data_IF_225666827586
#
_entry.id   IF_225666827586
#
_cell.length_a   1.000
_cell.length_b   1.000
_cell.length_c   1.000
_cell.angle_alpha   90.00
_cell.angle_beta   90.00
_cell.angle_gamma   90.00
#
_symmetry.space_group_name_H-M   'P 1'
#
loop_
_entity.id
_entity.type
_entity.pdbx_description
1 polymer ?
#
# COMPACT_ATOMS: atom_id res chain seq x y z
N UNK A 1 -29.19 -4.81 -4.13
CA UNK A 1 -27.74 -4.43 -4.74
C UNK A 1 -26.98 -6.39 -4.11
N UNK A 2 -26.44 -6.14 -5.84
CA UNK A 2 -25.38 -7.73 -5.48
C UNK A 2 -24.40 -7.48 -3.64
N UNK A 3 -24.75 -8.17 -3.19
CA UNK A 3 -23.93 -8.22 -2.50
C UNK A 3 -22.56 -9.22 -2.46
N UNK A 4 -21.68 -8.86 -2.71
CA UNK A 4 -20.43 -9.57 -2.70
C UNK A 4 -19.74 -9.65 -1.48
N UNK A 5 -18.89 -10.60 -1.28
CA UNK A 5 -18.18 -10.51 -0.01
C UNK A 5 -17.30 -11.34 -0.58
N UNK A 6 -15.34 -10.54 0.33
CA UNK A 6 -14.31 -10.78 -0.54
C UNK A 6 -13.84 -11.92 0.55
N UNK A 7 -13.23 -12.45 0.46
CA UNK A 7 -11.79 -13.32 1.26
C UNK A 7 -10.16 -12.67 0.59
N UNK A 8 -9.57 -11.90 1.62
CA UNK A 8 -7.77 -11.85 1.39
C UNK A 8 -7.34 -13.08 2.33
N UNK A 9 -6.49 -13.63 1.00
CA UNK A 9 -5.25 -14.35 1.67
C UNK A 9 -3.84 -14.00 1.34
N UNK A 10 -3.11 -13.76 2.86
CA UNK A 10 -1.95 -13.13 3.16
C UNK A 10 -1.45 -13.98 4.34
N UNK A 11 -0.16 -13.45 4.64
CA UNK A 11 0.51 -13.76 5.73
C UNK A 11 0.01 -12.66 6.94
N UNK A 12 -0.21 -13.13 8.23
CA UNK A 12 -0.45 -12.92 9.45
C UNK A 12 0.54 -11.18 9.79
N UNK A 13 0.35 -10.59 8.50
CA UNK A 13 1.63 -9.15 8.97
C UNK A 13 0.89 -7.82 7.68
N UNK A 14 1.26 -7.15 8.01
CA UNK A 14 0.85 -5.81 7.12
C UNK A 14 0.88 -6.11 5.54
N UNK A 15 2.55 -6.00 5.61
CA UNK A 15 2.91 -6.38 4.34
C UNK A 15 2.81 -5.66 2.67
N UNK A 16 2.66 -6.18 1.80
CA UNK A 16 1.91 -5.77 0.49
C UNK A 16 0.49 -5.77 0.46
N UNK A 17 -0.27 -6.28 1.50
CA UNK A 17 -1.44 -6.41 1.53
C UNK A 17 -2.67 -5.31 2.32
N UNK A 18 -1.38 -4.52 3.12
CA UNK A 18 -1.86 -3.39 3.82
C UNK A 18 -2.90 -2.54 3.01
N UNK A 19 -2.26 -1.93 1.93
CA UNK A 19 -3.14 -0.94 1.05
C UNK A 19 -4.75 -1.95 0.42
N UNK A 20 -4.42 -3.30 0.10
CA UNK A 20 -5.74 -4.03 -0.32
C UNK A 20 -6.45 -3.87 1.27
N UNK A 21 -6.32 -3.82 2.49
CA UNK A 21 -6.75 -4.04 3.32
C UNK A 21 -7.98 -2.55 3.79
N UNK A 22 -6.94 -1.42 3.37
CA UNK A 22 -7.61 -0.35 3.66
C UNK A 22 -8.36 0.60 2.42
N UNK A 23 -8.52 -0.79 1.35
CA UNK A 23 -9.04 -0.57 -0.29
C UNK A 23 -10.27 -1.08 0.38
N UNK A 24 -10.43 -2.38 0.89
CA UNK A 24 -11.84 -2.77 1.20
C UNK A 24 -12.89 -2.19 2.46
N UNK A 25 -11.77 -1.89 3.48
CA UNK A 25 -12.58 -1.10 4.33
C UNK A 25 -13.01 0.04 3.70
N UNK A 26 -12.42 1.48 3.17
CA UNK A 26 -13.09 2.61 1.97
C UNK A 26 -14.19 1.85 1.67
N UNK A 27 -14.09 1.16 0.67
CA UNK A 27 -15.35 0.93 0.13
C UNK A 27 -16.51 0.24 0.94
N UNK A 28 -16.37 0.04 2.22
CA UNK A 28 -17.40 -0.01 3.08
C UNK A 28 -18.30 -1.39 2.81
N UNK A 29 -17.32 -2.45 2.33
CA UNK A 29 -17.66 -4.30 1.75
C UNK A 29 -17.38 -5.02 2.61
N UNK A 30 -18.10 -6.31 2.87
CA UNK A 30 -17.95 -7.74 4.16
C UNK A 30 -16.88 -8.07 3.22
N UNK A 31 -15.74 -7.74 4.09
CA UNK A 31 -14.89 -8.92 3.76
C UNK A 31 -13.97 -9.91 5.14
N UNK A 32 -13.09 -11.17 4.84
CA UNK A 32 -12.61 -11.59 5.50
C UNK A 32 -11.17 -11.89 5.03
N UNK A 33 -9.94 -11.98 6.39
CA UNK A 33 -8.73 -12.38 5.80
C UNK A 33 -8.58 -13.94 5.90
N UNK A 34 -8.08 -14.79 5.73
CA UNK A 34 -7.45 -15.89 5.65
C UNK A 34 -6.16 -15.98 5.65
N UNK A 35 -5.09 -16.88 6.41
CA UNK A 35 -3.61 -16.79 6.79
C UNK A 35 -3.48 -18.76 6.23
N UNK A 36 -3.05 -18.53 4.97
CA UNK A 36 -2.54 -20.05 4.78
C UNK A 36 -1.40 -20.06 5.50
N UNK A 37 -1.38 -21.90 5.38
CA UNK A 37 -0.01 -22.79 5.59
C UNK A 37 1.03 -22.45 4.57
N UNK A 38 2.07 -21.62 5.29
CA UNK A 38 3.28 -21.71 4.07
C UNK A 38 4.82 -22.50 4.25
N UNK A 39 5.16 -23.03 3.11
CA UNK A 39 4.92 -23.44 2.42
C UNK A 39 4.12 -24.13 1.39
N UNK A 40 2.99 -25.00 3.13
CA UNK A 40 2.42 -26.34 2.30
C UNK A 40 1.55 -25.77 1.46
N UNK A 41 0.29 -24.92 1.73
CA UNK A 41 -0.54 -23.96 1.08
C UNK A 41 -0.01 -23.29 -0.59
N UNK A 42 1.17 -23.69 -0.81
CA UNK A 42 1.61 -22.74 -1.78
C UNK A 42 0.90 -23.17 -3.28
N UNK A 43 1.08 -25.00 -3.75
CA UNK A 43 0.57 -24.85 -4.83
C UNK A 43 -0.48 -24.96 -4.90
N UNK A 44 -1.81 -24.73 -4.12
CA UNK A 44 -3.20 -24.64 -3.85
C UNK A 44 -3.51 -22.90 -4.55
N UNK A 45 -2.65 -21.79 -4.19
CA UNK A 45 -2.59 -20.45 -4.47
C UNK A 45 -2.34 -19.97 -6.15
N UNK A 46 -2.96 -19.19 -6.71
CA UNK A 46 -2.70 -18.74 -8.19
C UNK A 46 -1.01 -18.40 -8.12
N UNK A 47 -0.53 -18.64 -8.98
CA UNK A 47 0.99 -18.77 -9.82
C UNK A 47 1.58 -18.97 -8.26
N UNK A 48 0.89 -19.73 -7.00
CA UNK A 48 1.52 -20.42 -5.99
C UNK A 48 2.44 -18.94 -5.71
N UNK A 49 1.58 -17.88 -4.83
CA UNK A 49 2.23 -16.35 -4.67
C UNK A 49 1.03 -15.97 -3.53
N UNK A 50 1.02 -15.03 -2.79
CA UNK A 50 0.03 -13.87 -2.01
C UNK A 50 0.57 -12.46 -2.28
N UNK A 51 -0.43 -11.77 -2.41
CA UNK A 51 -1.65 -12.26 -1.66
C UNK A 51 -2.76 -12.59 -3.01
N UNK A 52 -3.84 -13.07 -2.66
CA UNK A 52 -5.12 -13.68 -3.43
C UNK A 52 -6.57 -13.17 -2.78
N UNK A 53 -6.93 -12.71 -3.88
CA UNK A 53 -8.26 -11.86 -3.28
C UNK A 53 -9.08 -13.05 -3.82
N UNK A 54 -10.27 -13.33 -3.59
CA UNK A 54 -11.47 -13.85 -3.57
C UNK A 54 -12.85 -13.10 -3.54
N UNK A 55 -13.79 -13.14 -4.57
CA UNK A 55 -14.85 -12.42 -4.57
C UNK A 55 -15.51 -13.32 -4.58
N UNK A 56 -16.58 -13.27 -3.82
CA UNK A 56 -18.34 -14.67 -3.83
C UNK A 56 -19.36 -13.34 -4.47
N UNK A 57 -19.73 -13.91 -5.41
CA UNK A 57 -21.31 -13.53 -5.60
C UNK A 57 -22.45 -14.13 -5.57
N UNK A 58 -23.64 -13.43 -5.33
CA UNK A 58 -24.37 -14.65 -5.42
C UNK A 58 -25.14 -14.97 -6.83
N UNK A 59 -24.31 -14.62 -7.64
CA UNK A 59 -24.47 -15.32 -9.53
C UNK A 59 -22.96 -15.59 -9.47
N UNK A 60 -23.14 -17.41 -9.23
CA UNK A 60 -21.44 -17.75 -9.45
C UNK A 60 -20.71 -17.71 -10.57
N UNK A 61 -20.79 -17.30 -11.53
CA UNK A 61 -20.37 -16.96 -13.01
C UNK A 61 -19.53 -15.60 -12.85
N UNK A 62 -19.70 -14.93 -11.64
CA UNK A 62 -19.40 -13.28 -11.56
C UNK A 62 -18.18 -13.69 -10.30
N UNK A 63 -17.91 -14.99 -9.73
CA UNK A 63 -16.86 -15.49 -9.05
C UNK A 63 -15.37 -15.24 -9.59
N UNK A 64 -15.16 -14.39 -8.65
CA UNK A 64 -13.34 -14.08 -9.04
C UNK A 64 -12.65 -14.20 -8.25
N UNK A 65 -11.25 -14.73 -8.71
CA UNK A 65 -9.85 -14.85 -7.46
C UNK A 65 -8.77 -13.87 -8.27
N UNK A 66 -8.27 -13.50 -8.04
CA UNK A 66 -7.19 -12.30 -8.49
C UNK A 66 -5.58 -12.75 -7.64
N UNK A 67 -4.59 -12.81 -8.18
CA UNK A 67 -3.59 -12.76 -7.24
C UNK A 67 -2.27 -11.36 -7.89
N UNK A 68 -1.17 -11.10 -7.23
CA UNK A 68 -0.79 -10.14 -7.68
C UNK A 68 -1.34 -8.82 -6.62
N UNK A 69 -0.64 -8.22 -5.75
CA UNK A 69 -1.30 -7.24 -5.03
C UNK A 69 -1.42 -5.68 -5.70
N UNK A 70 -0.72 -5.49 -6.62
CA UNK A 70 -0.82 -3.68 -7.71
C UNK A 70 -2.26 -4.57 -8.26
N UNK A 71 -2.14 -5.83 -8.83
CA UNK A 71 -3.66 -6.18 -9.60
C UNK A 71 -4.76 -6.20 -9.04
N UNK A 72 -4.62 -6.85 -7.68
CA UNK A 72 -5.91 -6.59 -6.49
C UNK A 72 -6.18 -5.10 -6.03
N UNK A 73 -4.88 -3.94 -5.73
CA UNK A 73 -5.55 -2.72 -5.82
C UNK A 73 -5.97 -2.47 -6.35
N UNK A 74 -5.55 -2.43 -7.70
CA UNK A 74 -6.06 -1.72 -8.88
C UNK A 74 -7.95 -2.04 -9.38
N UNK A 75 -7.74 -3.99 -9.34
CA UNK A 75 -9.35 -4.00 -9.50
C UNK A 75 -10.26 -3.42 -8.08
N UNK A 76 -9.78 -3.29 -6.93
CA UNK A 76 -10.63 -2.63 -5.84
C UNK A 76 -10.60 -0.71 -6.44
N UNK A 77 -9.54 -0.52 -6.64
CA UNK A 77 -9.63 1.31 -6.86
C UNK A 77 -10.72 1.67 -8.12
N UNK A 78 -10.59 0.90 -8.83
CA UNK A 78 -11.52 0.99 -10.12
C UNK A 78 -12.80 0.69 -9.60
N UNK A 79 -13.20 -0.34 -9.04
CA UNK A 79 -14.81 -1.03 -8.85
C UNK A 79 -15.27 -0.22 -7.79
N UNK A 80 -14.58 0.77 -6.78
CA UNK A 80 -15.15 1.63 -5.77
C UNK A 80 -15.14 2.67 -5.92
N UNK A 81 -14.39 3.22 -7.42
CA UNK A 81 -14.11 4.81 -7.22
C UNK A 81 -13.15 5.56 -6.77
N UNK A 82 -11.92 4.95 -5.97
CA UNK A 82 -10.74 5.23 -5.47
C UNK A 82 -9.75 5.64 -6.82
N UNK A 83 -10.19 4.71 -8.13
CA UNK A 83 -9.28 5.38 -9.13
C UNK A 83 -10.35 6.40 -9.84
N UNK A 84 -9.66 7.75 -10.99
CA UNK A 84 -10.77 7.80 -11.77
C UNK A 84 -10.73 7.12 -12.95
N UNK A 85 -12.09 7.49 -13.81
CA UNK A 85 -12.62 6.53 -14.71
C UNK A 85 -11.64 7.22 -16.23
N UNK A 86 -11.46 8.35 -16.21
CA UNK A 86 -10.24 9.22 -17.18
C UNK A 86 -8.96 8.21 -17.05
N UNK A 87 -8.66 7.61 -18.09
CA UNK A 87 -7.30 6.91 -18.43
C UNK A 87 -6.02 7.75 -18.26
N UNK A 88 -6.17 8.99 -18.77
CA UNK A 88 -4.94 9.91 -18.24
C UNK A 88 -4.32 10.60 -16.98
N UNK A 89 -6.76 10.60 -15.76
CA UNK A 89 -5.81 11.20 -14.45
C UNK A 89 -5.61 9.87 -14.08
N UNK A 90 -6.48 8.45 -14.14
CA UNK A 90 -5.65 7.12 -13.67
C UNK A 90 -3.82 6.76 -13.65
N UNK A 91 -3.56 7.06 -15.27
CA UNK A 91 -2.01 6.86 -15.61
C UNK A 91 -1.11 7.67 -14.01
N UNK A 92 -1.63 8.85 -14.06
CA UNK A 92 -0.75 10.10 -13.19
C UNK A 92 -0.91 9.63 -11.62
N UNK A 93 -1.94 8.87 -11.31
CA UNK A 93 -2.13 8.02 -10.35
C UNK A 93 -1.01 6.62 -10.38
N UNK A 94 -1.58 6.00 -11.20
CA UNK A 94 -1.21 4.97 -11.02
C UNK A 94 0.94 4.87 -11.22
N UNK A 95 1.37 6.13 -11.94
CA UNK A 95 2.87 5.84 -12.10
C UNK A 95 3.51 6.17 -10.52
N UNK A 96 2.74 6.89 -9.88
CA UNK A 96 3.41 7.28 -8.16
C UNK A 96 3.08 5.98 -7.98
N UNK A 97 1.85 5.48 -7.77
CA UNK A 97 2.12 3.98 -6.78
C UNK A 97 2.66 2.67 -7.45
N UNK A 98 2.69 2.91 -8.48
CA UNK A 98 4.16 1.61 -9.42
C UNK A 98 5.30 1.91 -8.99
N UNK A 99 5.86 3.26 -8.62
CA UNK A 99 7.37 3.03 -8.40
C UNK A 99 7.12 2.77 -6.87
N UNK A 100 5.91 2.87 -6.24
CA UNK A 100 6.40 2.42 -4.83
C UNK A 100 6.68 0.65 -5.10
N UNK A 101 6.64 0.09 -5.62
CA UNK A 101 6.72 -1.72 -6.06
C UNK A 101 8.04 -1.37 -6.24
N UNK A 102 8.90 -0.67 -6.97
CA UNK A 102 9.98 -0.91 -6.83
C UNK A 102 11.26 -0.52 -5.76
N UNK A 103 10.61 0.42 -4.80
CA UNK A 103 11.06 0.73 -4.08
C UNK A 103 11.48 -0.47 -2.70
N UNK A 104 10.00 -0.94 -2.62
CA UNK A 104 10.02 -1.86 -1.96
C UNK A 104 10.94 -3.37 -2.32
N UNK A 105 10.74 -3.50 -3.72
CA UNK A 105 11.38 -4.92 -3.92
C UNK A 105 13.17 -4.29 -3.76
N UNK A 106 13.75 -2.87 -4.13
CA UNK A 106 14.99 -3.09 -3.10
C UNK A 106 15.39 -3.16 -2.51
N UNK A 107 14.20 -2.44 -1.04
CA UNK A 107 14.23 -2.93 -0.04
C UNK A 107 14.41 -4.51 0.19
N UNK A 108 13.54 -5.39 -0.12
CA UNK A 108 13.84 -6.59 0.06
C UNK A 108 14.98 -7.03 -0.60
N UNK A 109 15.63 -6.53 -1.94
CA UNK A 109 16.94 -7.21 -1.97
C UNK A 109 17.84 -6.64 -1.62
N UNK A 110 18.40 -5.57 -0.67
CA UNK A 110 19.11 -4.90 -0.35
C UNK A 110 19.06 -5.62 1.22
N UNK A 111 17.52 -6.43 1.72
CA UNK A 111 17.90 -6.91 3.34
C UNK A 111 18.07 -8.33 3.18
N UNK A 112 18.03 -8.82 1.95
CA UNK A 112 18.33 -10.21 1.91
C UNK A 112 19.75 -10.68 0.86
N UNK A 113 20.68 -9.29 0.99
CA UNK A 113 21.93 -9.29 -0.12
C UNK A 113 22.86 -10.17 0.91
N UNK A 114 23.89 -10.60 0.54
CA UNK A 114 25.14 -11.02 1.14
C UNK A 114 26.01 -9.81 1.39
N UNK A 115 26.94 -9.81 2.19
CA UNK A 115 27.52 -8.34 3.36
C UNK A 115 28.48 -7.75 2.14
N UNK A 116 28.94 -8.11 0.90
CA UNK A 116 29.95 -7.62 0.03
C UNK A 116 28.77 -6.83 -0.71
N UNK A 117 27.85 -6.85 -1.09
CA UNK A 117 26.56 -6.18 -1.62
C UNK A 117 25.55 -5.22 -1.33
N UNK A 118 25.73 -5.48 0.26
CA UNK A 118 24.70 -4.67 0.99
C UNK A 118 24.84 -3.37 1.25
N UNK A 119 26.08 -2.81 0.62
CA UNK A 119 26.33 -1.08 0.80
C UNK A 119 25.83 -0.58 -0.66
N UNK A 120 26.41 -0.96 -2.16
CA UNK A 120 25.62 -0.62 -3.21
C UNK A 120 23.92 -0.67 -2.74
N UNK A 121 23.50 -1.74 -2.85
CA UNK A 121 22.20 -2.13 -2.53
C UNK A 121 21.07 -1.20 -1.83
N UNK A 122 21.81 -0.89 -0.57
CA UNK A 122 21.34 -0.11 0.25
C UNK A 122 21.39 1.55 -0.50
N UNK A 123 22.60 1.98 -0.72
CA UNK A 123 22.45 3.38 -1.76
C UNK A 123 21.61 2.95 -2.59
N UNK A 124 21.41 2.46 -3.66
CA UNK A 124 20.48 2.55 -4.48
C UNK A 124 18.88 2.37 -3.97
N UNK A 125 18.32 2.10 -2.33
CA UNK A 125 17.32 1.57 -1.81
C UNK A 125 17.20 3.07 -1.76
N UNK A 126 18.40 3.75 -0.83
CA UNK A 126 18.22 5.51 -0.75
C UNK A 126 18.09 6.50 -1.65
N UNK A 127 18.37 6.03 -2.63
CA UNK A 127 18.06 6.96 -3.56
C UNK A 127 16.78 6.98 -4.73
N UNK A 128 15.93 5.39 -4.97
CA UNK A 128 15.07 5.55 -4.86
C UNK A 128 14.08 6.39 -4.02
N UNK A 129 14.15 5.96 -2.69
CA UNK A 129 13.45 6.59 -1.61
C UNK A 129 13.56 8.23 -1.81
N UNK A 130 14.56 8.79 -1.92
CA UNK A 130 14.58 10.10 -1.69
C UNK A 130 14.20 10.83 -2.70
N UNK A 131 13.98 10.02 -4.53
CA UNK A 131 13.62 10.36 -5.61
C UNK A 131 11.84 10.38 -5.42
N UNK A 132 11.88 9.69 -4.59
CA UNK A 132 9.67 8.99 -4.79
C UNK A 132 9.57 10.49 -3.72
N UNK A 133 10.57 10.63 -2.66
CA UNK A 133 10.30 11.68 -1.71
C UNK A 133 10.14 12.93 -2.32
N UNK A 134 11.04 13.41 -3.08
CA UNK A 134 10.79 14.55 -3.55
C UNK A 134 9.72 14.88 -4.75
N UNK A 135 9.63 13.82 -5.71
CA UNK A 135 8.42 13.69 -6.89
C UNK A 135 7.36 13.71 -5.87
N UNK A 136 7.00 13.06 -4.79
CA UNK A 136 5.66 12.76 -4.40
C UNK A 136 5.33 14.47 -3.88
N UNK A 137 6.34 15.34 -2.49
CA UNK A 137 6.42 16.32 -2.27
C UNK A 137 5.60 17.69 -3.21
N UNK A 138 6.59 17.73 -4.25
CA UNK A 138 6.37 18.28 -5.58
C UNK A 138 5.07 18.07 -5.86
N UNK A 139 4.86 16.80 -6.36
CA UNK A 139 3.15 16.78 -6.42
C UNK A 139 2.20 17.28 -5.68
N UNK A 140 2.51 17.30 -4.35
CA UNK A 140 1.84 17.69 -3.11
C UNK A 140 1.48 19.01 -3.29
N UNK A 141 2.58 19.81 -3.45
CA UNK A 141 2.90 21.23 -4.09
C UNK A 141 1.66 21.66 -4.59
N UNK A 142 1.81 20.60 -6.24
CA UNK A 142 1.18 21.42 -7.20
C UNK A 142 -0.20 21.06 -6.82
N UNK A 143 -0.34 20.47 -6.21
CA UNK A 143 -2.29 19.95 -6.26
C UNK A 143 -2.50 20.88 -4.75
N UNK A 144 -1.53 22.21 -4.58
CA UNK A 144 -2.11 22.70 -3.29
C UNK A 144 -1.56 22.64 -2.16
N UNK A 145 -1.32 21.74 -1.55
CA UNK A 145 -0.99 20.97 -0.58
C UNK A 145 -2.14 20.65 0.31
N UNK A 146 -2.92 20.33 -0.35
CA UNK A 146 -4.50 19.78 0.41
C UNK A 146 -3.96 18.76 1.51
N UNK A 147 -3.56 17.86 1.30
CA UNK A 147 -2.88 16.71 1.71
C UNK A 147 -3.29 15.14 1.10
N UNK A 148 -4.03 15.69 -0.29
CA UNK A 148 -4.07 14.93 -1.58
C UNK A 148 -3.00 15.18 -2.47
N UNK A 149 -3.04 13.72 -3.20
CA UNK A 149 -2.20 14.21 -4.26
C UNK A 149 -2.58 14.47 -5.69
N UNK A 150 -4.17 14.68 -5.39
CA UNK A 150 -5.14 15.00 -6.76
C UNK A 150 -6.75 15.27 -5.80
N UNK A 151 -6.37 16.47 -6.36
CA UNK A 151 -8.27 17.59 -5.76
C UNK A 151 -7.75 17.36 -4.76
N UNK A 152 -9.41 17.07 -3.64
CA UNK A 152 -9.32 16.96 -2.21
C UNK A 152 -10.25 15.95 -1.78
N UNK A 153 -9.77 14.99 -2.02
CA UNK A 153 -10.64 13.64 -1.69
C UNK A 153 -9.71 12.77 -1.77
N UNK A 154 -10.18 11.23 -0.71
CA UNK A 154 -9.18 10.41 -0.90
C UNK A 154 -9.31 9.55 -2.00
N UNK A 155 -8.02 9.28 -2.83
CA UNK A 155 -7.69 8.21 -4.03
C UNK A 155 -6.89 7.36 -3.50
N UNK A 156 -6.73 6.41 -4.44
CA UNK A 156 -5.82 5.14 -4.48
C UNK A 156 -4.80 5.52 -4.12
N UNK A 157 -3.82 6.33 -4.98
CA UNK A 157 -2.72 6.73 -4.61
C UNK A 157 -2.43 7.26 -3.10
N UNK A 158 -3.30 8.37 -2.42
CA UNK A 158 -2.97 8.49 -0.93
C UNK A 158 -3.08 7.24 0.00
N UNK A 159 -3.84 6.29 -0.34
CA UNK A 159 -4.02 5.28 0.59
C UNK A 159 -2.82 3.92 -0.09
N UNK A 160 -2.24 4.65 -0.86
CA UNK A 160 -1.22 3.28 -1.17
C UNK A 160 -0.13 4.16 -0.49
N UNK A 161 0.21 5.13 -1.07
CA UNK A 161 1.15 5.83 -0.12
C UNK A 161 1.78 6.10 1.04
N UNK A 162 0.15 6.08 1.93
CA UNK A 162 0.31 6.11 2.90
C UNK A 162 0.58 4.78 3.91
N UNK A 163 -0.16 3.86 3.00
CA UNK A 163 0.24 2.21 3.35
C UNK A 163 2.12 1.89 3.09
N UNK A 164 2.60 2.24 2.27
CA UNK A 164 3.54 2.84 1.87
C UNK A 164 5.00 2.99 3.05
N UNK A 165 4.60 4.54 3.37
CA UNK A 165 5.58 5.00 4.13
C UNK A 165 5.00 4.54 5.33
N UNK A 166 4.31 3.33 6.35
CA UNK A 166 3.45 3.14 7.00
C UNK A 166 4.62 1.44 7.48
N UNK A 167 4.16 0.86 6.23
CA UNK A 167 5.34 0.00 5.75
C UNK A 167 6.54 -0.19 6.43
N UNK A 168 7.17 0.96 5.77
CA UNK A 168 8.87 1.27 5.67
C UNK A 168 9.23 1.69 7.43
N UNK A 169 8.11 2.32 7.83
CA UNK A 169 8.58 3.45 9.61
C UNK A 169 8.25 2.33 10.25
N UNK A 170 6.67 1.35 10.60
CA UNK A 170 6.32 0.95 11.16
C UNK A 170 6.64 -0.66 11.09
N UNK A 171 6.57 -1.60 10.10
CA UNK A 171 6.92 -2.57 9.55
C UNK A 171 8.07 -3.04 9.30
N UNK A 172 9.00 -2.34 8.98
CA UNK A 172 10.26 -2.64 8.24
C UNK A 172 10.74 -2.49 9.19
N UNK A 173 10.71 -1.60 10.81
CA UNK A 173 11.51 -1.75 11.77
C UNK A 173 12.23 -3.04 12.63
N UNK A 174 11.03 -3.60 12.56
CA UNK A 174 11.50 -5.30 12.95
C UNK A 174 12.57 -5.80 12.51
N UNK A 175 12.48 -5.52 10.83
CA UNK A 175 13.45 -6.49 9.83
C UNK A 175 14.82 -5.86 9.74
N UNK A 176 14.55 -3.87 10.04
CA UNK A 176 15.97 -3.53 9.38
C UNK A 176 15.77 -1.80 10.28
N UNK A 177 15.98 -1.46 11.25
CA UNK A 177 15.64 -0.23 12.04
C UNK A 177 16.31 1.11 10.96
N UNK A 178 17.54 0.90 10.67
CA UNK A 178 18.12 1.78 9.71
C UNK A 178 16.96 2.26 8.61
N UNK A 179 16.22 1.60 7.85
CA UNK A 179 15.45 1.73 6.98
C UNK A 179 13.98 2.53 7.15
N UNK A 180 13.98 2.45 8.25
CA UNK A 180 12.89 2.56 9.71
C UNK A 180 13.28 4.30 9.89
N UNK A 181 14.71 4.36 10.34
CA UNK A 181 15.23 6.04 10.75
C UNK A 181 15.08 6.76 9.28
N UNK A 182 15.65 5.85 7.74
CA UNK A 182 15.90 6.76 6.90
C UNK A 182 14.06 7.27 6.36
N UNK A 183 13.33 6.49 6.68
CA UNK A 183 12.33 6.58 6.29
C UNK A 183 11.34 7.81 6.91
N UNK A 184 11.37 7.60 8.07
CA UNK A 184 11.02 8.47 9.09
C UNK A 184 11.40 10.06 8.79
N UNK A 185 13.43 9.96 8.68
CA UNK A 185 13.70 11.34 8.73
C UNK A 185 13.33 11.67 7.55
N UNK A 186 13.47 11.11 6.05
CA UNK A 186 13.36 11.88 4.92
C UNK A 186 11.69 12.07 4.76
N UNK A 187 10.77 11.88 5.73
CA UNK A 187 9.26 13.21 5.57
C UNK A 187 9.41 14.63 5.08
N UNK A 188 8.69 14.99 4.60
CA UNK A 188 9.11 16.52 4.25
C UNK A 188 7.34 17.02 4.80
N UNK A 189 7.08 17.92 5.29
CA UNK A 189 6.33 18.56 5.96
C UNK A 189 4.66 18.26 4.90
N UNK A 190 5.05 18.35 3.92
CA UNK A 190 3.65 17.77 2.64
C UNK A 190 3.18 16.78 2.82
N UNK A 191 4.50 15.80 2.62
CA UNK A 191 4.24 14.14 2.90
C UNK A 191 3.60 13.65 4.32
N UNK A 192 3.99 14.55 5.50
CA UNK A 192 3.36 14.37 6.66
C UNK A 192 1.88 14.50 7.10
N UNK A 193 1.67 16.12 5.98
CA UNK A 193 0.19 16.17 5.62
C UNK A 193 -0.36 15.14 5.36
N UNK A 194 -0.18 14.68 4.16
CA UNK A 194 -0.81 13.55 3.57
C UNK A 194 -1.05 12.58 4.76
N UNK A 195 -0.07 12.01 5.08
CA UNK A 195 -0.48 10.71 6.32
C UNK A 195 -1.52 11.48 7.69
N UNK A 196 -1.40 12.24 8.35
CA UNK A 196 -2.12 13.01 8.63
C UNK A 196 -3.44 12.61 8.19
N UNK A 197 -3.70 13.84 6.75
CA UNK A 197 -5.02 13.60 6.52
C UNK A 197 -5.72 12.34 6.23
N UNK A 198 -4.65 11.56 5.46
CA UNK A 198 -5.01 9.64 5.03
C UNK A 198 -5.38 9.47 6.30
N UNK A 199 -5.05 9.26 7.36
CA UNK A 199 -4.70 8.26 8.87
C UNK A 199 -6.24 8.86 9.46
N UNK A 200 -7.00 10.28 9.34
CA UNK A 200 -8.11 10.88 9.77
C UNK A 200 -9.19 10.58 8.80
N UNK A 201 -9.21 10.15 7.90
CA UNK A 201 -10.00 9.78 6.92
C UNK A 201 -11.17 8.81 7.23
N UNK A 202 -12.39 9.10 7.69
CA UNK A 202 -13.83 7.96 8.55
C UNK A 202 -13.60 6.54 7.48
N UNK A 203 -13.57 6.54 6.21
CA UNK A 203 -13.58 5.64 5.35
C UNK A 203 -12.50 4.81 5.80
N UNK A 204 -11.14 4.89 6.56
CA UNK A 204 -10.50 4.30 6.99
C UNK A 204 -10.03 3.46 8.67
N UNK A 205 -10.78 4.25 9.12
CA UNK A 205 -10.72 4.15 10.32
C UNK A 205 -10.88 3.00 11.01
N UNK A 206 -11.33 1.69 10.30
CA UNK A 206 -11.91 1.03 11.34
C UNK A 206 -10.47 -0.32 10.43
N UNK A 207 -9.54 -0.04 9.94
CA UNK A 207 -8.59 -0.81 9.61
C UNK A 207 -7.34 0.00 10.27
N UNK A 208 -7.31 1.52 10.17
CA UNK A 208 -6.55 2.26 10.81
C UNK A 208 -6.22 1.66 12.25
N UNK A 209 -7.37 1.56 12.88
CA UNK A 209 -7.31 1.47 13.87
C UNK A 209 -7.11 0.16 14.63
N UNK A 210 -7.11 -0.37 13.90
CA UNK A 210 -6.44 -2.30 14.15
C UNK A 210 -5.07 -2.32 14.50
N UNK A 211 -4.16 -1.01 14.00
CA UNK A 211 -2.71 -1.15 13.80
C UNK A 211 -2.17 0.22 14.57
N UNK A 212 -0.61 0.49 14.35
CA UNK A 212 -0.34 1.27 15.42
C UNK A 212 -0.57 3.03 14.15
N UNK A 213 -0.82 3.38 14.23
CA UNK A 213 -0.81 5.03 14.14
C UNK A 213 0.44 5.53 13.63
N UNK A 214 0.77 5.94 12.30
CA UNK A 214 1.62 6.69 11.96
C UNK A 214 2.09 8.03 12.49
N UNK A 215 1.01 9.19 12.75
CA UNK A 215 0.85 9.93 13.07
C UNK A 215 1.45 9.82 14.54
N UNK A 216 1.15 9.12 15.31
CA UNK A 216 1.69 8.45 16.69
C UNK A 216 3.24 8.47 16.99
N UNK A 217 3.59 7.49 15.77
CA UNK A 217 5.45 7.27 15.70
C UNK A 217 5.94 8.54 14.84
N UNK A 218 5.40 9.25 14.45
CA UNK A 218 6.04 10.64 14.13
C UNK A 218 6.33 11.90 14.77
N UNK A 219 4.96 11.78 15.94
CA UNK A 219 5.41 12.92 17.12
C UNK A 219 6.12 11.78 18.39
N UNK A 220 6.47 10.51 18.60
CA UNK A 220 7.33 10.74 19.30
C UNK A 220 8.84 10.20 19.33
#
# INVERSE_FOLDING_TARGET
>A
MSTSSFTLRYFNTAGLAETIRLLLTAANVEWTEEHPEWPAEKPNQPFGRLPVLIQKSNVSENDLTISESVTIERYLARTYGFLPADPRKAALQEQIRDRLTDIILAFYIQHSASADKKEELAAKFEDLLKRQVEVSSQALRDNGNSGHFFGNELTYVDIASYAFFKYLIVSAKGMQESVSELAKSSLTPELQKLIAVVEADPLLAAQVDKTERLVSVLSA
#
